data_IF_112909862831
#
_entry.id   IF_112909862831
#
_cell.length_a   1.000
_cell.length_b   1.000
_cell.length_c   1.000
_cell.angle_alpha   90.00
_cell.angle_beta   90.00
_cell.angle_gamma   90.00
#
_symmetry.space_group_name_H-M   'P 1'
#
loop_
_entity.id
_entity.type
_entity.pdbx_description
1 polymer ?
#
# COMPACT_ATOMS: atom_id res chain seq x y z
N UNK A 1 9.46 -34.62 2.03
CA UNK A 1 8.35 -33.34 1.89
C UNK A 1 9.01 -32.47 1.93
N UNK A 2 9.28 -32.06 0.96
CA UNK A 2 9.96 -30.65 -0.35
C UNK A 2 9.08 -29.99 0.06
N UNK A 3 9.09 -28.29 0.51
CA UNK A 3 9.11 -27.07 0.03
C UNK A 3 8.90 -25.88 0.57
N UNK A 4 9.14 -25.14 0.77
CA UNK A 4 8.86 -23.74 0.69
C UNK A 4 9.30 -22.82 2.48
N UNK A 5 10.38 -22.53 2.55
CA UNK A 5 10.40 -22.07 4.46
C UNK A 5 11.14 -20.49 4.10
N UNK A 6 11.23 -20.06 3.06
CA UNK A 6 10.97 -18.43 2.94
C UNK A 6 10.79 -17.57 2.41
N UNK A 7 9.06 -17.88 2.15
CA UNK A 7 7.88 -16.95 1.63
C UNK A 7 7.11 -16.63 3.20
N UNK A 8 7.28 -15.26 3.07
CA UNK A 8 6.00 -14.83 4.18
C UNK A 8 4.43 -15.39 3.80
N UNK A 9 4.03 -16.28 4.73
CA UNK A 9 2.55 -16.26 4.05
C UNK A 9 1.50 -15.18 3.62
N UNK A 10 1.71 -14.61 2.71
CA UNK A 10 0.75 -13.47 2.55
C UNK A 10 -0.69 -14.15 2.36
N UNK A 11 -1.11 -13.84 3.61
CA UNK A 11 -2.67 -14.11 4.12
C UNK A 11 -3.68 -12.85 4.31
N UNK A 12 -4.43 -13.21 3.56
CA UNK A 12 -5.50 -11.99 3.23
C UNK A 12 -6.32 -11.73 4.59
N UNK A 13 -5.93 -10.72 5.62
CA UNK A 13 -6.76 -10.23 7.04
C UNK A 13 -8.04 -10.34 7.21
N UNK A 14 -9.47 -10.44 6.25
CA UNK A 14 -10.21 -10.49 6.01
C UNK A 14 -10.96 -12.33 5.88
N UNK A 15 -10.11 -12.94 5.02
CA UNK A 15 -10.84 -14.46 5.00
C UNK A 15 -9.39 -15.22 5.38
N UNK A 16 -8.89 -15.07 6.06
CA UNK A 16 -7.47 -15.74 6.31
C UNK A 16 -6.99 -17.19 5.56
N UNK A 17 -7.24 -16.79 4.04
CA UNK A 17 -6.95 -17.64 3.10
C UNK A 17 -5.36 -16.84 2.35
N UNK A 18 -4.25 -17.86 2.08
CA UNK A 18 -2.86 -17.45 0.98
C UNK A 18 -3.41 -16.91 -0.36
N UNK A 19 -3.29 -15.68 -0.47
CA UNK A 19 -2.74 -15.36 -1.42
C UNK A 19 -1.53 -15.49 -2.20
N UNK A 20 -2.41 -16.14 -3.51
CA UNK A 20 -1.17 -16.94 -4.41
C UNK A 20 -0.77 -15.79 -5.61
N UNK A 21 -1.46 -14.86 -6.56
CA UNK A 21 -1.54 -14.02 -7.31
C UNK A 21 -0.67 -12.87 -6.63
N UNK A 22 -0.09 -11.73 -7.49
CA UNK A 22 0.03 -10.63 -7.52
C UNK A 22 -1.05 -9.96 -7.52
N UNK A 23 -1.73 -9.95 -8.69
CA UNK A 23 -3.05 -9.05 -9.39
C UNK A 23 -4.24 -9.17 -7.98
N UNK A 24 -4.41 -10.06 -7.03
CA UNK A 24 -5.17 -10.08 -6.67
C UNK A 24 -4.86 -9.65 -4.83
N UNK A 25 -3.56 -9.10 -4.50
CA UNK A 25 -3.23 -8.48 -3.79
C UNK A 25 -3.30 -7.23 -3.57
N UNK A 26 -4.06 -6.30 -2.77
CA UNK A 26 -3.93 -5.12 -1.96
C UNK A 26 -3.46 -5.17 -1.11
N UNK A 27 -2.39 -3.94 -0.74
CA UNK A 27 -1.81 -3.85 0.28
C UNK A 27 -2.26 -2.35 0.59
N UNK A 28 -2.48 -1.93 2.16
CA UNK A 28 -3.27 -1.02 2.42
C UNK A 28 -2.82 -0.94 4.03
N UNK A 29 -2.87 0.42 4.22
CA UNK A 29 -1.93 1.13 5.46
C UNK A 29 -2.93 1.23 6.26
N UNK A 30 -3.09 1.01 8.03
CA UNK A 30 -3.36 1.78 8.75
C UNK A 30 -2.88 2.16 9.51
N UNK A 31 -2.67 3.40 10.15
CA UNK A 31 -1.62 4.32 11.49
C UNK A 31 0.06 3.71 10.95
N UNK A 32 0.87 2.35 10.88
CA UNK A 32 1.65 2.15 10.67
C UNK A 32 1.83 0.94 10.48
N UNK A 33 0.91 -0.30 10.22
CA UNK A 33 0.01 -1.43 10.32
C UNK A 33 0.07 -1.60 8.90
N UNK A 34 0.52 -2.68 8.09
CA UNK A 34 0.47 -2.70 6.71
C UNK A 34 -0.76 -4.29 6.92
N UNK A 35 -1.60 -4.26 5.93
CA UNK A 35 -2.65 -5.09 6.03
C UNK A 35 -2.94 -5.21 4.44
N UNK A 36 -2.91 -7.22 4.37
CA UNK A 36 -2.92 -7.69 2.89
C UNK A 36 -4.50 -8.20 2.52
N UNK A 37 -5.24 -8.06 1.75
CA UNK A 37 -6.34 -8.25 1.37
C UNK A 37 -6.27 -9.05 0.11
N UNK A 38 -7.56 -10.14 -0.28
CA UNK A 38 -7.60 -10.08 -1.39
C UNK A 38 -8.43 -9.01 -1.89
N UNK A 39 -8.56 -8.49 -3.32
CA UNK A 39 -9.33 -7.42 -4.13
C UNK A 39 -10.65 -7.59 -3.98
N UNK A 40 -11.16 -8.75 -4.13
CA UNK A 40 -12.35 -9.30 -3.60
C UNK A 40 -13.05 -8.75 -2.36
N UNK A 41 -11.86 -9.39 -1.50
CA UNK A 41 -12.06 -9.12 0.07
C UNK A 41 -12.22 -7.49 0.42
N UNK A 42 -11.16 -7.25 -0.10
CA UNK A 42 -11.17 -5.12 0.18
C UNK A 42 -12.43 -4.51 -0.67
N UNK A 43 -12.97 -4.85 -1.79
CA UNK A 43 -13.90 -4.03 -2.26
C UNK A 43 -15.27 -4.25 -1.41
N UNK A 44 -15.42 -5.61 -0.83
CA UNK A 44 -16.61 -5.36 0.20
C UNK A 44 -16.41 -5.35 1.12
N UNK A 45 -14.89 -4.84 1.87
CA UNK A 45 -14.70 -4.66 3.09
C UNK A 45 -14.69 -2.84 3.02
N UNK A 46 -14.03 -2.45 2.39
CA UNK A 46 -13.97 -1.26 1.44
C UNK A 46 -15.83 -0.81 1.80
N UNK A 47 -16.76 -1.03 1.34
CA UNK A 47 -17.82 -0.75 1.84
C UNK A 47 -19.06 -0.34 2.92
N UNK A 48 -18.00 -1.72 4.34
CA UNK A 48 -18.15 -1.13 5.30
C UNK A 48 -17.21 -0.62 6.17
N UNK A 49 -16.05 -0.27 6.15
CA UNK A 49 -14.94 0.28 6.60
C UNK A 49 -13.95 0.73 5.64
N UNK A 50 -14.22 2.47 5.42
CA UNK A 50 -13.42 3.32 4.50
C UNK A 50 -11.75 3.43 5.01
N UNK A 51 -11.66 3.14 6.41
CA UNK A 51 -10.30 3.57 7.06
C UNK A 51 -8.84 2.89 6.88
N UNK A 52 -9.20 1.94 6.05
CA UNK A 52 -8.10 1.59 5.40
C UNK A 52 -7.70 2.28 3.80
N UNK A 53 -6.34 2.87 3.96
CA UNK A 53 -6.01 3.51 2.49
C UNK A 53 -5.22 2.35 1.39
N UNK A 54 -5.39 1.97 0.55
CA UNK A 54 -5.02 1.39 -0.34
C UNK A 54 -3.75 2.11 -1.45
N UNK A 55 -2.83 0.93 -0.78
CA UNK A 55 -1.48 1.69 -1.45
C UNK A 55 -0.88 1.15 -2.73
N UNK A 56 -1.11 0.34 -3.31
CA UNK A 56 -1.11 -0.47 -4.60
C UNK A 56 -1.84 0.24 -5.62
N UNK A 57 -3.18 0.96 -5.18
CA UNK A 57 -4.29 1.40 -6.41
C UNK A 57 -3.80 2.66 -7.37
N UNK A 58 -4.24 2.62 -8.51
CA UNK A 58 -3.45 4.01 -9.35
C UNK A 58 -4.07 5.35 -8.09
N UNK A 59 -4.95 5.22 -7.12
CA UNK A 59 -5.48 6.21 -6.39
C UNK A 59 -4.05 6.39 -5.57
N UNK A 60 -3.38 5.68 -5.34
CA UNK A 60 -1.76 6.02 -4.41
C UNK A 60 -0.78 6.63 -5.42
N UNK A 61 -0.69 6.45 -6.74
CA UNK A 61 -0.17 6.95 -7.68
C UNK A 61 -0.48 8.45 -7.98
N UNK A 62 -1.85 8.52 -7.98
CA UNK A 62 -2.64 9.96 -8.34
C UNK A 62 -2.19 11.30 -7.07
N UNK A 63 -2.13 10.50 -5.80
CA UNK A 63 -1.56 11.20 -4.59
C UNK A 63 -0.73 11.59 -4.75
N UNK A 64 0.33 10.52 -5.06
CA UNK A 64 2.01 11.40 -5.06
C UNK A 64 2.15 12.15 -6.12
N UNK A 65 1.47 12.27 -7.83
CA UNK A 65 1.42 13.35 -7.96
C UNK A 65 1.26 14.46 -8.30
N UNK A 66 0.02 14.44 -7.11
CA UNK A 66 -0.68 15.78 -6.47
C UNK A 66 0.19 15.89 -5.66
N UNK A 67 0.67 15.15 -4.70
CA UNK A 67 1.63 16.27 -3.40
C UNK A 67 2.70 16.48 -3.74
N UNK A 68 3.33 15.90 -4.85
CA UNK A 68 4.65 16.31 -5.23
C UNK A 68 4.18 17.60 -6.12
N UNK A 69 3.09 18.17 -6.69
CA UNK A 69 2.72 19.57 -7.18
C UNK A 69 2.77 20.61 -6.15
N UNK A 70 1.69 20.17 -5.34
CA UNK A 70 1.35 20.99 -4.09
C UNK A 70 2.17 21.16 -3.33
N UNK A 71 3.43 20.05 -3.07
CA UNK A 71 4.13 20.16 -2.45
C UNK A 71 5.89 21.36 -2.94
N UNK A 72 5.72 20.91 -4.06
CA UNK A 72 6.60 21.88 -4.78
C UNK A 72 6.39 23.81 -4.59
N UNK A 73 5.46 23.49 -4.94
CA UNK A 73 4.61 25.15 -4.75
C UNK A 73 4.81 25.15 -3.61
N UNK A 74 4.55 24.48 -2.44
CA UNK A 74 4.57 25.10 -1.10
C UNK A 74 5.99 24.92 -0.73
N UNK A 75 6.90 24.50 -1.04
CA UNK A 75 8.71 24.95 -1.21
C UNK A 75 8.78 26.17 -1.26
N UNK A 76 8.05 26.66 -2.58
CA UNK A 76 8.94 27.64 -3.10
C UNK A 76 7.85 28.98 -2.66
N UNK A 77 6.27 28.82 -2.49
CA UNK A 77 5.99 30.35 -1.57
C UNK A 77 6.17 29.67 0.25
N UNK A 78 6.52 28.89 0.66
CA UNK A 78 6.46 29.18 2.31
C UNK A 78 7.50 27.82 2.48
N UNK A 79 8.35 28.36 3.05
CA UNK A 79 9.53 27.60 3.52
C UNK A 79 8.87 26.73 5.05
N UNK A 80 8.18 25.96 4.45
CA UNK A 80 7.39 25.02 5.38
C UNK A 80 8.22 23.68 5.82
N UNK A 81 7.57 22.91 6.89
CA UNK A 81 8.15 21.66 7.28
C UNK A 81 6.87 20.82 6.63
N UNK A 82 6.28 21.46 6.61
CA UNK A 82 4.74 20.60 6.07
C UNK A 82 4.84 19.98 4.28
N UNK A 83 5.15 19.90 3.79
CA UNK A 83 6.23 19.35 2.65
C UNK A 83 6.69 17.63 2.80
N UNK A 84 7.32 17.67 4.31
CA UNK A 84 7.75 16.60 4.58
C UNK A 84 6.70 15.29 4.39
N UNK A 85 5.61 15.91 4.71
CA UNK A 85 4.16 14.99 4.66
C UNK A 85 3.67 14.44 3.16
N UNK A 86 4.72 15.14 2.36
CA UNK A 86 4.58 14.63 0.34
C UNK A 86 5.43 13.07 0.70
N UNK A 87 6.34 13.10 1.52
CA UNK A 87 7.00 11.90 1.37
C UNK A 87 6.67 10.94 1.79
N UNK A 88 5.53 10.42 2.85
CA UNK A 88 4.93 9.85 3.49
C UNK A 88 3.75 8.65 2.59
N UNK A 89 3.53 9.16 1.62
CA UNK A 89 2.94 7.90 0.54
C UNK A 89 3.63 7.74 -0.54
N UNK A 90 5.02 7.84 -0.83
CA UNK A 90 6.43 7.53 -1.48
C UNK A 90 7.03 6.49 -0.50
N UNK A 91 6.92 6.74 0.82
CA UNK A 91 7.89 5.88 1.80
C UNK A 91 6.82 4.99 1.49
N UNK A 92 5.71 4.45 2.30
CA UNK A 92 4.76 3.75 1.68
C UNK A 92 4.37 2.75 0.57
N UNK A 93 4.61 3.53 -0.18
CA UNK A 93 5.04 2.60 -2.13
C UNK A 93 6.04 1.72 -1.82
N UNK A 94 6.84 2.30 -1.27
CA UNK A 94 8.25 1.58 -1.42
C UNK A 94 8.18 0.75 -0.79
N UNK A 95 7.87 0.76 0.49
CA UNK A 95 7.63 -0.59 1.58
C UNK A 95 6.63 -1.66 1.25
N UNK A 96 5.66 -1.19 0.54
CA UNK A 96 4.62 -2.49 -0.15
C UNK A 96 4.96 -2.69 -0.78
N UNK A 97 6.44 -2.30 -2.15
CA UNK A 97 6.82 -3.09 -2.64
C UNK A 97 7.83 -3.82 -2.21
N UNK A 98 8.50 -3.64 -1.36
CA UNK A 98 9.75 -4.28 -1.04
C UNK A 98 9.13 -5.58 0.09
N UNK A 99 8.60 -5.36 0.91
CA UNK A 99 7.70 -6.07 1.58
C UNK A 99 6.93 -7.31 0.90
N UNK A 100 6.30 -6.97 0.01
CA UNK A 100 5.38 -8.10 -0.55
C UNK A 100 5.24 -7.89 -1.84
N UNK A 101 5.60 -7.05 -2.93
CA UNK A 101 5.43 -7.01 -4.16
C UNK A 101 6.67 -8.13 -4.73
N UNK A 102 7.83 -7.45 -4.31
CA UNK A 102 8.91 -8.20 -4.51
C UNK A 102 8.53 -9.60 -4.26
N UNK A 103 7.70 -10.34 -3.59
CA UNK A 103 8.07 -11.95 -3.62
C UNK A 103 6.98 -12.65 -4.36
N UNK A 104 6.17 -11.81 -5.36
CA UNK A 104 5.40 -12.06 -6.70
C UNK A 104 5.99 -11.85 -7.95
N UNK A 105 7.38 -11.04 -8.11
CA UNK A 105 7.63 -11.06 -9.06
C UNK A 105 8.72 -11.66 -9.61
N UNK A 106 8.22 -13.05 -9.62
CA UNK A 106 9.18 -14.30 -9.93
C UNK A 106 8.36 -14.94 -11.32
#
# INVERSE_FOLDING_TARGET
MERNEMRPPFICHTCKKRIVRKKDIITTTRYFQFYLFHNSCFKQQQLYASYFIPINTLFNFFLIIYGLIVGSILMITTPSIIWLIVLLPISYRFLSYYYVERFFST
#
